data_IF_823576927956
#
_entry.id   IF_823576927956
#
_cell.length_a   1.000
_cell.length_b   1.000
_cell.length_c   1.000
_cell.angle_alpha   90.00
_cell.angle_beta   90.00
_cell.angle_gamma   90.00
#
_symmetry.space_group_name_H-M   'P 1'
#
loop_
_entity.id
_entity.type
_entity.pdbx_description
1 polymer ?
#
# COMPACT_ATOMS: atom_id res chain seq x y z
N UNK A 1 -18.32 -1.91 18.34
CA UNK A 1 -18.46 -3.13 17.06
C UNK A 1 -17.66 -2.82 16.74
N UNK A 2 -15.82 -3.83 16.81
CA UNK A 2 -14.72 -4.18 16.46
C UNK A 2 -15.37 -4.02 14.83
N UNK A 3 -15.30 -3.85 13.66
CA UNK A 3 -15.00 -4.06 12.71
C UNK A 3 -14.19 -4.84 12.54
N UNK A 4 -14.55 -6.18 11.25
CA UNK A 4 -13.11 -7.13 11.12
C UNK A 4 -12.56 -6.51 9.69
N UNK A 5 -11.52 -6.32 9.79
CA UNK A 5 -10.30 -5.70 9.35
C UNK A 5 -9.74 -6.39 8.06
N UNK A 6 -10.10 -6.65 7.20
CA UNK A 6 -10.00 -7.36 6.03
C UNK A 6 -9.19 -6.47 4.97
N UNK A 7 -7.88 -7.16 4.27
CA UNK A 7 -7.39 -6.69 3.40
C UNK A 7 -7.47 -7.62 1.81
N UNK A 8 -8.06 -6.86 0.92
CA UNK A 8 -7.58 -7.84 -0.25
C UNK A 8 -6.23 -8.64 -0.90
N UNK A 9 -6.35 -10.16 -1.04
CA UNK A 9 -5.53 -10.72 -1.21
C UNK A 9 -4.25 -10.47 -2.01
N UNK A 10 -5.16 -9.89 -2.93
CA UNK A 10 -4.12 -8.98 -4.48
C UNK A 10 -2.55 -9.08 -4.28
N UNK A 11 -3.14 -7.90 -2.78
CA UNK A 11 -2.09 -7.03 -2.21
C UNK A 11 -0.56 -8.09 -1.93
N UNK A 12 -0.88 -8.88 -1.19
CA UNK A 12 -0.44 -10.51 -1.25
C UNK A 12 0.52 -10.99 -2.01
N UNK A 13 -0.13 -11.55 -2.98
CA UNK A 13 -0.01 -12.08 -4.37
C UNK A 13 1.03 -11.54 -5.20
N UNK A 14 0.60 -10.04 -5.50
CA UNK A 14 1.71 -9.16 -6.15
C UNK A 14 3.24 -9.34 -5.16
N UNK A 15 3.30 -9.16 -3.65
CA UNK A 15 4.50 -9.21 -3.11
C UNK A 15 4.93 -10.37 -3.24
N UNK A 16 4.52 -11.35 -2.60
CA UNK A 16 4.67 -13.00 -3.37
C UNK A 16 5.56 -13.38 -4.66
N UNK A 17 4.92 -13.07 -5.62
CA UNK A 17 5.33 -13.10 -6.83
C UNK A 17 6.28 -12.30 -7.35
N UNK A 18 6.17 -11.07 -6.59
CA UNK A 18 7.93 -10.80 -6.94
C UNK A 18 8.93 -11.51 -6.34
N UNK A 19 8.59 -11.47 -4.64
CA UNK A 19 9.89 -12.18 -4.21
C UNK A 19 10.58 -13.88 -4.74
N UNK A 20 9.51 -14.43 -5.30
CA UNK A 20 9.53 -15.91 -5.82
C UNK A 20 10.42 -15.27 -6.96
N UNK A 21 10.20 -14.42 -7.76
CA UNK A 21 10.92 -14.54 -9.14
C UNK A 21 12.77 -14.16 -8.64
N UNK A 22 12.87 -13.52 -7.16
CA UNK A 22 14.61 -13.36 -6.60
C UNK A 22 15.08 -14.72 -5.32
N UNK A 23 13.82 -15.55 -5.77
CA UNK A 23 14.24 -16.81 -5.63
C UNK A 23 13.59 -17.32 -3.97
N UNK A 24 12.99 -16.02 -3.14
CA UNK A 24 12.58 -16.51 -2.02
C UNK A 24 10.90 -17.23 -1.68
N UNK A 25 10.90 -18.22 -1.20
CA UNK A 25 10.13 -19.41 -1.26
C UNK A 25 8.64 -18.59 -0.31
N UNK A 26 7.82 -19.00 -1.06
CA UNK A 26 6.17 -18.38 -0.70
C UNK A 26 5.59 -19.30 0.25
N UNK A 27 6.37 -20.44 0.31
CA UNK A 27 5.86 -21.44 1.58
C UNK A 27 6.87 -21.04 2.67
N UNK A 28 7.40 -20.76 2.94
CA UNK A 28 8.33 -19.80 3.82
C UNK A 28 7.76 -18.15 4.46
N UNK A 29 7.30 -17.88 3.59
CA UNK A 29 6.93 -16.70 3.81
C UNK A 29 5.29 -16.81 4.52
N UNK A 30 4.80 -17.82 3.87
CA UNK A 30 3.49 -17.95 4.64
C UNK A 30 3.07 -18.69 5.83
N UNK A 31 4.24 -19.87 5.96
CA UNK A 31 3.83 -21.08 7.02
C UNK A 31 3.36 -20.65 8.37
N UNK A 32 4.05 -19.36 8.73
CA UNK A 32 3.80 -18.68 9.82
C UNK A 32 2.79 -18.38 10.16
N UNK A 33 1.81 -18.24 8.83
CA UNK A 33 0.91 -17.03 9.46
C UNK A 33 -0.39 -18.21 9.33
N UNK A 34 -0.29 -19.29 9.11
CA UNK A 34 -1.00 -20.19 8.49
C UNK A 34 -1.92 -20.08 7.55
N UNK A 35 -1.53 -19.68 6.38
CA UNK A 35 -1.56 -19.26 4.83
C UNK A 35 -0.69 -20.15 4.28
N UNK A 36 -1.73 -20.68 2.91
CA UNK A 36 -1.24 -21.26 1.61
C UNK A 36 -1.28 -20.91 0.32
N UNK A 37 -0.77 -21.16 -0.21
CA UNK A 37 -1.16 -20.64 -1.61
C UNK A 37 -2.47 -21.27 -2.55
N UNK A 38 -2.64 -21.79 -2.38
CA UNK A 38 -4.53 -22.58 -2.51
C UNK A 38 -5.05 -21.43 -1.66
N UNK A 39 -5.09 -21.68 -0.15
CA UNK A 39 -6.02 -19.99 0.44
C UNK A 39 -5.75 -18.73 -0.09
N UNK A 40 -5.06 -18.59 -0.32
CA UNK A 40 -4.82 -17.42 -1.35
C UNK A 40 -5.46 -17.04 -2.99
N UNK A 41 -5.59 -18.38 -3.32
CA UNK A 41 -6.37 -18.46 -4.77
C UNK A 41 -7.74 -18.84 -4.30
N UNK A 42 -8.21 -19.27 -2.97
CA UNK A 42 -9.18 -19.80 -2.78
C UNK A 42 -9.92 -18.38 -1.81
N UNK A 43 -9.25 -17.48 -1.46
CA UNK A 43 -10.22 -16.05 -1.33
C UNK A 43 -9.94 -15.30 -1.05
N UNK A 44 -10.82 -14.23 -1.58
CA UNK A 44 -10.45 -12.86 -1.64
C UNK A 44 -10.07 -11.81 -0.55
N UNK A 45 -10.01 -12.03 0.57
CA UNK A 45 -10.08 -11.55 1.36
C UNK A 45 -8.83 -11.83 2.88
N UNK A 46 -8.15 -11.66 3.63
CA UNK A 46 -7.50 -11.86 4.85
C UNK A 46 -7.74 -10.90 5.84
N UNK A 47 -7.26 -11.66 7.27
CA UNK A 47 -7.12 -10.42 8.26
C UNK A 47 -6.04 -9.68 8.58
N UNK A 48 -5.88 -8.57 8.89
CA UNK A 48 -4.90 -7.57 8.94
C UNK A 48 -3.80 -7.85 10.15
N UNK A 49 -3.94 -8.85 10.59
CA UNK A 49 -2.86 -9.93 11.11
C UNK A 49 -2.04 -10.43 10.58
N UNK A 50 -2.78 -11.60 9.54
CA UNK A 50 -2.53 -12.27 8.53
C UNK A 50 -1.63 -11.61 7.60
N UNK A 51 -1.86 -10.08 7.22
CA UNK A 51 -1.51 -9.36 6.18
C UNK A 51 -0.08 -8.82 6.86
N UNK A 52 -0.54 -8.31 8.69
CA UNK A 52 0.95 -7.51 8.56
C UNK A 52 2.32 -8.78 9.08
N UNK A 53 1.39 -10.23 9.44
CA UNK A 53 2.60 -10.69 9.00
C UNK A 53 3.17 -11.26 8.13
N UNK A 54 2.87 -11.16 7.09
CA UNK A 54 2.90 -11.74 5.79
C UNK A 54 3.77 -10.67 5.39
N UNK A 55 3.54 -9.06 5.55
CA UNK A 55 4.84 -8.32 4.75
C UNK A 55 5.93 -7.97 5.92
N UNK A 56 6.05 -8.61 7.06
CA UNK A 56 6.63 -8.75 8.08
C UNK A 56 8.22 -10.02 7.47
N UNK A 57 7.27 -10.88 7.24
CA UNK A 57 8.37 -12.50 6.73
C UNK A 57 8.84 -11.93 5.38
N UNK A 58 8.14 -11.09 4.24
CA UNK A 58 8.61 -10.39 3.14
C UNK A 58 10.00 -9.46 3.53
N UNK A 59 10.29 -8.85 4.41
CA UNK A 59 11.18 -8.03 5.07
C UNK A 59 12.47 -9.29 5.35
N UNK A 60 11.50 -9.70 6.35
CA UNK A 60 12.59 -10.77 6.99
C UNK A 60 13.33 -11.60 5.91
N UNK A 61 12.77 -12.15 5.10
CA UNK A 61 13.06 -12.99 4.17
C UNK A 61 14.20 -12.70 3.34
N UNK A 62 13.67 -11.34 2.86
CA UNK A 62 14.60 -10.66 1.03
C UNK A 62 15.40 -10.05 1.76
N UNK A 63 15.79 -9.79 3.16
CA UNK A 63 16.98 -8.56 3.57
C UNK A 63 16.78 -7.15 3.36
N UNK A 64 15.56 -6.76 2.61
CA UNK A 64 15.65 -5.48 2.26
C UNK A 64 15.27 -4.64 3.13
N UNK A 65 15.93 -3.54 3.46
CA UNK A 65 15.58 -2.77 4.36
C UNK A 65 14.48 -1.73 3.89
N UNK A 66 14.66 -1.49 2.46
CA UNK A 66 13.85 -0.25 1.64
C UNK A 66 12.27 -1.42 1.08
N UNK A 67 12.21 -2.12 1.84
CA UNK A 67 11.01 -3.41 1.42
C UNK A 67 9.60 -2.44 1.01
N UNK A 68 9.43 -1.73 2.08
CA UNK A 68 7.82 -0.85 1.61
C UNK A 68 8.19 -0.16 0.35
N UNK A 69 9.20 0.56 0.23
CA UNK A 69 9.28 1.30 -1.36
C UNK A 69 9.58 0.11 -2.37
N UNK A 70 9.90 -0.65 -2.62
CA UNK A 70 9.61 -1.91 -3.32
C UNK A 70 8.31 -2.47 -3.63
N UNK A 71 7.64 -2.59 -2.18
CA UNK A 71 6.41 -3.24 -2.81
C UNK A 71 5.27 -2.20 -3.12
N UNK A 72 5.05 -0.71 -2.74
CA UNK A 72 4.31 0.18 -3.06
C UNK A 72 5.14 0.80 -4.95
N UNK A 73 6.35 0.33 -5.07
CA UNK A 73 6.79 -0.01 -6.70
C UNK A 73 5.94 -0.67 -7.60
N UNK A 74 5.51 -1.78 -7.20
CA UNK A 74 4.71 -3.16 -7.75
C UNK A 74 3.33 -2.47 -7.80
N UNK A 75 2.60 -1.44 -7.05
CA UNK A 75 1.45 -1.23 -6.98
C UNK A 75 1.21 -0.29 -8.22
N UNK A 76 0.15 -0.35 -8.74
CA UNK A 76 -0.66 0.39 -9.94
C UNK A 76 -1.71 1.22 -9.20
N UNK A 77 -2.01 1.99 -10.15
CA UNK A 77 -3.65 2.33 -9.92
C UNK A 77 -4.50 1.47 -10.21
N UNK A 78 -4.62 0.72 -11.12
CA UNK A 78 -5.29 -0.36 -11.29
C UNK A 78 -5.84 -1.49 -10.46
N UNK A 79 -4.27 -2.08 -9.52
CA UNK A 79 -4.17 -2.86 -8.78
C UNK A 79 -5.32 -2.44 -7.54
N UNK A 80 -5.94 -0.99 -7.21
CA UNK A 80 -7.17 -1.13 -6.56
C UNK A 80 -8.44 -1.09 -7.27
N UNK A 81 -8.51 -1.98 -7.93
CA UNK A 81 -9.79 -2.58 -8.84
C UNK A 81 -10.97 -0.85 -8.99
N UNK A 82 -11.97 -1.17 -8.88
CA UNK A 82 -12.56 -0.50 -9.21
C UNK A 82 -12.21 1.29 -8.86
N UNK A 83 -11.91 1.21 -7.45
CA UNK A 83 -11.48 2.79 -7.00
C UNK A 83 -10.25 3.34 -7.33
N UNK A 84 -9.17 2.54 -8.54
CA UNK A 84 -8.14 2.79 -8.87
C UNK A 84 -8.52 3.10 -10.78
N UNK A 85 -9.44 2.33 -11.29
CA UNK A 85 -9.97 2.76 -12.33
C UNK A 85 -10.59 3.70 -12.77
N UNK A 86 -11.55 4.76 -11.03
CA UNK A 86 -12.20 5.80 -11.53
C UNK A 86 -11.41 6.82 -11.38
N UNK A 87 -10.20 6.62 -10.65
CA UNK A 87 -9.09 7.60 -10.08
C UNK A 87 -8.76 7.77 -11.68
N UNK A 88 -8.18 6.69 -12.20
CA UNK A 88 -6.97 6.88 -13.67
C UNK A 88 -8.15 7.58 -14.57
N UNK A 89 -9.79 7.48 -14.36
CA UNK A 89 -10.38 8.34 -15.57
C UNK A 89 -10.86 9.14 -15.02
N UNK A 90 -10.51 10.24 -13.71
CA UNK A 90 -10.82 11.42 -13.31
C UNK A 90 -10.18 12.71 -14.57
N UNK A 91 -11.07 13.49 -14.51
CA UNK A 91 -11.08 14.72 -15.08
C UNK A 91 -9.53 15.56 -14.63
N UNK A 92 -9.23 15.63 -13.56
CA UNK A 92 -7.88 16.18 -12.94
C UNK A 92 -7.36 15.37 -11.71
N UNK A 93 -6.29 15.60 -11.67
CA UNK A 93 -5.74 14.83 -10.45
C UNK A 93 -6.43 15.14 -8.70
N UNK A 94 -6.73 16.20 -8.74
CA UNK A 94 -7.90 16.75 -7.43
C UNK A 94 -8.85 15.66 -7.71
N UNK A 95 -9.74 15.15 -9.03
CA UNK A 95 -11.37 14.76 -8.50
C UNK A 95 -9.96 13.30 -8.30
N UNK A 96 -9.37 12.51 -8.86
CA UNK A 96 -8.57 11.46 -8.70
C UNK A 96 -8.15 11.31 -7.35
N UNK A 97 -7.66 11.50 -6.07
CA UNK A 97 -7.10 12.06 -4.89
C UNK A 97 -8.54 12.14 -4.27
N UNK A 98 -9.52 12.83 -4.19
CA UNK A 98 -10.81 12.95 -3.59
C UNK A 98 -11.82 11.51 -3.89
N UNK A 99 -11.52 10.62 -4.92
CA UNK A 99 -11.97 9.14 -5.14
C UNK A 99 -11.00 8.47 -3.97
N UNK A 100 -9.62 8.71 -4.10
CA UNK A 100 -9.12 7.91 -2.72
C UNK A 100 -9.85 8.26 -1.47
N UNK A 101 -9.57 8.79 -1.15
CA UNK A 101 -10.29 9.78 0.29
C UNK A 101 -11.81 9.56 0.02
N UNK A 102 -12.33 9.11 -0.93
CA UNK A 102 -13.24 9.03 -0.50
C UNK A 102 -13.81 7.58 -0.20
N UNK A 103 -13.13 6.75 -0.96
CA UNK A 103 -13.80 4.86 -1.48
C UNK A 103 -11.97 4.04 -1.05
N UNK A 104 -10.80 4.70 -0.51
CA UNK A 104 -10.05 4.22 0.04
C UNK A 104 -10.29 2.87 1.30
N UNK A 105 -11.39 3.64 2.18
CA UNK A 105 -11.81 2.29 3.43
C UNK A 105 -12.11 1.38 2.90
N UNK A 106 -12.88 1.17 2.01
CA UNK A 106 -13.58 -0.35 1.73
C UNK A 106 -12.24 -1.70 1.16
N UNK A 107 -10.82 -0.63 0.66
CA UNK A 107 -9.87 -1.70 -0.06
C UNK A 107 -9.25 -1.60 2.02
N UNK A 108 -8.70 -0.64 2.38
CA UNK A 108 -7.83 0.10 3.47
C UNK A 108 -7.74 0.63 4.73
N UNK A 109 -8.73 0.17 5.21
CA UNK A 109 -10.26 0.54 5.87
C UNK A 109 -9.22 0.92 7.31
N UNK A 110 -7.96 1.31 7.62
CA UNK A 110 -6.80 1.94 8.35
C UNK A 110 -6.03 2.86 8.01
N UNK A 111 -6.43 3.12 6.44
CA UNK A 111 -5.01 4.80 5.80
C UNK A 111 -6.52 5.50 5.45
N UNK A 112 -6.20 6.60 5.73
CA UNK A 112 -7.30 7.63 5.64
C UNK A 112 -5.96 8.49 4.79
N UNK A 113 -6.41 9.48 3.81
CA UNK A 113 -6.10 10.02 2.98
C UNK A 113 -6.54 11.76 3.32
N UNK A 114 -6.38 12.71 3.24
CA UNK A 114 -6.87 14.36 3.95
C UNK A 114 -5.79 15.38 3.16
N UNK A 115 -6.43 15.38 1.30
CA UNK A 115 -5.90 16.24 0.86
C UNK A 115 -6.51 17.96 1.58
N UNK A 116 -5.93 18.91 0.86
CA UNK A 116 -6.17 20.26 1.61
C UNK A 116 -5.21 21.16 0.89
N UNK A 117 -5.68 22.66 0.84
CA UNK A 117 -4.76 23.20 0.08
C UNK A 117 -4.31 24.45 0.91
N UNK A 118 -2.62 24.58 1.09
CA UNK A 118 -2.81 25.60 2.35
C UNK A 118 -1.37 26.55 1.45
N UNK A 119 -1.09 27.65 1.48
CA UNK A 119 -0.20 28.76 1.33
C UNK A 119 0.41 28.21 -0.30
N UNK A 120 -0.50 28.06 -1.40
CA UNK A 120 -0.34 27.70 -2.56
C UNK A 120 0.26 25.81 -2.53
N UNK A 121 -0.16 25.51 -1.73
CA UNK A 121 0.54 23.82 -1.82
C UNK A 121 -0.73 22.87 -1.35
N UNK A 122 -0.72 21.74 -1.92
CA UNK A 122 -1.40 20.60 -2.52
C UNK A 122 -0.87 19.78 -1.25
N UNK A 123 -1.60 19.63 -0.42
CA UNK A 123 -1.09 18.74 1.33
C UNK A 123 -1.69 17.10 0.48
N UNK A 124 -1.22 16.45 0.56
CA UNK A 124 -1.98 15.16 0.60
C UNK A 124 -1.70 14.14 2.52
N UNK A 125 -2.41 14.43 3.11
CA UNK A 125 -2.23 13.73 4.86
C UNK A 125 -2.16 12.37 4.57
N UNK A 126 -1.68 11.70 4.81
CA UNK A 126 -1.91 9.71 4.97
C UNK A 126 -1.51 9.88 6.63
N UNK A 127 -2.33 9.19 7.18
CA UNK A 127 -2.96 8.74 8.26
C UNK A 127 -3.04 6.95 8.47
N UNK A 128 -2.20 6.50 9.30
CA UNK A 128 -2.33 5.04 9.74
C UNK A 128 -3.01 5.09 10.87
N UNK A 129 -4.55 4.50 10.77
CA UNK A 129 -5.39 4.82 12.11
C UNK A 129 -5.51 3.29 13.04
N UNK A 130 -4.23 2.33 12.63
CA UNK A 130 -4.01 0.95 13.40
C UNK A 130 -2.99 1.08 13.78
N UNK A 131 -2.71 0.49 15.08
CA UNK A 131 -0.68 0.22 15.21
C UNK A 131 -0.76 -0.87 14.59
N UNK A 132 0.59 -0.86 13.72
CA UNK A 132 1.03 -2.11 12.59
C UNK A 132 2.41 -2.27 13.40
N UNK A 133 2.71 -1.78 14.53
CA UNK A 133 3.90 -2.10 15.16
C UNK A 133 4.70 -1.79 14.44
N UNK A 134 6.11 -2.98 14.10
CA UNK A 134 6.92 -3.07 13.43
C UNK A 134 6.70 -3.31 12.06
N UNK A 135 5.65 -3.03 11.38
CA UNK A 135 5.53 -3.08 10.24
C UNK A 135 4.54 -1.23 9.74
N UNK A 136 4.47 -0.40 10.25
CA UNK A 136 4.60 0.76 10.70
C UNK A 136 5.14 1.35 9.19
N UNK A 137 6.37 1.19 9.33
CA UNK A 137 7.12 1.85 8.14
C UNK A 137 7.22 1.17 7.27
N UNK A 138 7.03 -0.05 6.72
CA UNK A 138 6.53 -0.51 5.44
C UNK A 138 5.77 0.05 4.63
N UNK A 139 4.71 -0.11 5.66
CA UNK A 139 3.30 0.55 5.22
C UNK A 139 3.37 2.33 5.00
N UNK A 140 4.15 2.94 5.19
CA UNK A 140 4.19 4.47 4.96
C UNK A 140 4.95 4.44 4.02
N UNK A 141 6.08 3.68 3.90
CA UNK A 141 6.66 3.32 2.26
C UNK A 141 6.30 2.93 1.14
N UNK A 142 5.44 1.98 1.35
CA UNK A 142 4.25 1.65 0.47
C UNK A 142 3.39 2.51 -0.10
N UNK A 143 2.72 3.03 1.36
CA UNK A 143 1.34 4.15 0.33
C UNK A 143 2.51 5.77 0.11
N UNK A 144 3.78 5.77 0.04
CA UNK A 144 3.75 7.19 -0.07
C UNK A 144 4.49 7.08 -2.05
N UNK A 145 5.33 5.65 -1.82
CA UNK A 145 5.56 5.22 -3.41
C UNK A 145 4.05 4.92 -4.54
N UNK A 146 3.49 4.47 -3.88
CA UNK A 146 2.33 4.48 -4.80
C UNK A 146 1.68 5.69 -5.03
N UNK A 147 1.40 6.43 -3.77
CA UNK A 147 0.73 8.29 -4.36
C UNK A 147 1.36 8.27 -5.19
N UNK A 148 3.28 8.98 -4.96
CA UNK A 148 3.83 8.83 -6.06
C UNK A 148 3.79 8.42 -7.14
N UNK A 149 3.27 6.81 -7.63
CA UNK A 149 3.13 6.72 -8.85
C UNK A 149 1.37 6.78 -9.87
N UNK A 150 0.69 6.93 -8.19
CA UNK A 150 -0.80 7.13 -8.89
C UNK A 150 -0.56 8.60 -9.38
N UNK A 151 -0.11 9.85 -8.64
CA UNK A 151 -0.14 11.17 -9.62
C UNK A 151 0.54 11.19 -11.06
N UNK A 152 2.09 10.24 -10.93
CA UNK A 152 2.61 10.64 -12.05
C UNK A 152 2.12 9.69 -13.44
N UNK A 153 1.76 8.71 -13.22
CA UNK A 153 0.30 8.15 -13.69
C UNK A 153 -0.77 9.17 -14.62
N UNK A 154 -1.02 10.08 -13.42
CA UNK A 154 -2.45 10.77 -13.74
C UNK A 154 -1.97 12.00 -14.75
N UNK A 155 -0.65 12.30 -14.21
CA UNK A 155 -0.07 13.68 -14.38
C UNK A 155 0.74 13.27 -16.36
N UNK A 156 0.85 12.05 -16.22
CA UNK A 156 2.08 11.24 -17.29
C UNK A 156 3.43 11.88 -17.54
N UNK A 157 4.01 12.06 -16.52
CA UNK A 157 5.19 12.22 -16.41
C UNK A 157 5.72 12.10 -14.80
N UNK A 158 6.64 12.23 -14.68
CA UNK A 158 7.70 12.04 -13.11
C UNK A 158 7.25 13.72 -12.76
N UNK A 159 7.28 13.49 -11.30
CA UNK A 159 6.54 14.47 -10.18
C UNK A 159 7.87 14.91 -9.65
N UNK A 160 8.38 16.84 -9.72
CA UNK A 160 9.21 17.11 -9.84
C UNK A 160 9.15 17.99 -8.45
N UNK A 161 7.99 18.33 -8.72
CA UNK A 161 7.33 19.40 -7.66
C UNK A 161 7.29 18.93 -6.12
N UNK A 162 7.01 17.74 -5.72
CA UNK A 162 6.74 17.29 -4.55
C UNK A 162 7.55 16.78 -3.41
N UNK A 163 7.40 16.98 -2.07
CA UNK A 163 8.06 17.14 -1.27
C UNK A 163 7.35 15.80 -0.11
N UNK A 164 8.23 14.80 -0.17
CA UNK A 164 7.81 13.48 0.65
C UNK A 164 7.89 13.82 1.95
N UNK A 165 6.91 14.04 3.08
CA UNK A 165 7.38 14.21 4.55
C UNK A 165 6.96 12.61 5.11
N UNK A 166 8.01 12.05 6.67
CA UNK A 166 7.83 11.18 7.00
C UNK A 166 7.42 11.36 8.45
N UNK A 167 6.49 11.03 9.31
CA UNK A 167 6.56 11.61 10.50
C UNK A 167 7.63 10.55 11.42
N UNK A 168 9.25 10.34 11.23
CA UNK A 168 9.71 9.61 11.85
C UNK A 168 10.57 10.22 12.51
N UNK A 169 11.91 9.71 13.45
CA UNK A 169 13.09 10.49 13.81
C UNK A 169 14.10 10.37 12.48
N UNK A 170 14.75 11.30 12.40
CA UNK A 170 15.67 11.34 11.61
C UNK A 170 16.87 9.90 11.56
N UNK A 171 17.18 9.95 10.16
CA UNK A 171 17.72 8.73 10.70
C UNK A 171 19.00 8.99 10.73
N UNK A 172 19.68 7.82 11.21
CA UNK A 172 21.04 7.91 12.12
C UNK A 172 22.13 8.04 10.71
#
# INVERSE_FOLDING_TARGET
>A
MSTIKTLPVSYIQIAIRTLENEGISTEKILHEVGLTSETLHNSDYVSLDQFVSVILNTQKMSGNPAIGLLLGSLLHPSTHGPVGWAAINSPTLSDAIEIFQKYSHIRTPFILYNPMIRDDKYIIRLTLTQNLKTAHMIFVEAMLMLLQHVIEFILGREMDEAILCINSSKPD
#
